data_IF_110080163652
#
_entry.id   IF_110080163652
#
_cell.length_a   1.000
_cell.length_b   1.000
_cell.length_c   1.000
_cell.angle_alpha   90.00
_cell.angle_beta   90.00
_cell.angle_gamma   90.00
#
_symmetry.space_group_name_H-M   'P 1'
#
loop_
_entity.id
_entity.type
_entity.pdbx_description
1 polymer ?
#
# COMPACT_ATOMS: atom_id res chain seq x y z
N UNK A 1 -14.75 -4.89 -54.24
CA UNK A 1 -14.81 -4.73 -52.76
C UNK A 1 -14.87 -6.09 -51.86
N UNK A 2 -14.27 -7.15 -51.83
CA UNK A 2 -14.86 -8.04 -51.07
C UNK A 2 -13.79 -8.84 -49.96
N UNK A 3 -12.44 -8.45 -50.51
CA UNK A 3 -11.66 -9.23 -49.47
C UNK A 3 -11.58 -8.26 -48.12
N UNK A 4 -12.27 -7.18 -47.93
CA UNK A 4 -12.33 -6.78 -46.82
C UNK A 4 -13.21 -7.16 -46.13
N UNK A 5 -14.55 -7.21 -46.16
CA UNK A 5 -15.66 -8.17 -45.51
C UNK A 5 -15.06 -9.70 -45.22
N UNK A 6 -14.02 -10.18 -46.34
CA UNK A 6 -14.04 -11.95 -45.77
C UNK A 6 -13.06 -11.63 -44.86
N UNK A 7 -12.11 -10.64 -44.56
CA UNK A 7 -11.25 -10.65 -43.78
C UNK A 7 -11.76 -10.81 -41.73
N UNK A 8 -13.06 -9.21 -42.31
CA UNK A 8 -13.76 -9.13 -41.04
C UNK A 8 -14.28 -10.16 -40.75
N UNK A 9 -15.28 -11.15 -41.64
CA UNK A 9 -15.78 -12.60 -41.26
C UNK A 9 -14.65 -13.69 -40.48
N UNK A 10 -13.44 -13.86 -41.10
CA UNK A 10 -12.34 -14.93 -40.06
C UNK A 10 -12.06 -14.25 -39.47
N UNK A 11 -11.60 -12.80 -39.51
CA UNK A 11 -11.03 -12.25 -37.64
C UNK A 11 -12.26 -12.51 -36.76
N UNK A 12 -13.89 -12.43 -37.13
CA UNK A 12 -15.02 -12.82 -36.32
C UNK A 12 -15.16 -13.90 -35.99
N UNK A 13 -15.08 -15.36 -36.93
CA UNK A 13 -14.71 -15.97 -36.53
C UNK A 13 -13.99 -16.70 -35.56
N UNK A 14 -12.40 -16.06 -35.70
CA UNK A 14 -11.54 -16.23 -35.01
C UNK A 14 -11.41 -16.11 -33.66
N UNK A 15 -12.22 -15.03 -33.37
CA UNK A 15 -12.11 -14.37 -32.03
C UNK A 15 -13.40 -14.53 -31.39
N UNK A 16 -14.62 -15.21 -32.35
CA UNK A 16 -15.83 -15.74 -31.48
C UNK A 16 -15.30 -17.65 -31.35
N UNK A 17 -15.05 -18.10 -32.21
CA UNK A 17 -14.68 -20.17 -32.19
C UNK A 17 -13.49 -20.33 -31.39
N UNK A 18 -12.58 -19.17 -30.80
CA UNK A 18 -11.34 -19.74 -29.82
C UNK A 18 -11.75 -19.77 -28.61
N UNK A 19 -11.46 -21.42 -28.42
CA UNK A 19 -11.53 -21.86 -26.67
C UNK A 19 -11.67 -20.58 -26.44
N UNK A 20 -12.47 -19.88 -25.49
CA UNK A 20 -12.50 -19.25 -24.40
C UNK A 20 -11.72 -20.48 -23.41
N UNK A 21 -10.37 -20.11 -23.34
CA UNK A 21 -9.81 -20.75 -21.95
C UNK A 21 -10.48 -21.06 -20.74
N UNK A 22 -10.95 -21.97 -20.76
CA UNK A 22 -11.73 -22.44 -19.02
C UNK A 22 -10.67 -22.13 -18.15
N UNK A 23 -10.22 -20.81 -18.16
CA UNK A 23 -9.21 -20.19 -17.00
C UNK A 23 -9.84 -21.35 -15.64
N UNK A 24 -8.96 -22.28 -14.96
CA UNK A 24 -9.31 -23.26 -14.74
C UNK A 24 -10.20 -22.90 -13.14
N UNK A 25 -11.40 -23.87 -13.15
CA UNK A 25 -12.39 -23.44 -11.87
C UNK A 25 -11.27 -23.02 -10.85
N UNK A 26 -10.43 -23.92 -10.86
CA UNK A 26 -8.75 -23.77 -9.32
C UNK A 26 -8.81 -22.29 -9.62
N UNK A 27 -8.25 -21.94 -10.47
CA UNK A 27 -7.64 -20.12 -10.64
C UNK A 27 -8.93 -19.06 -10.27
N UNK A 28 -10.45 -19.71 -10.77
CA UNK A 28 -10.94 -18.59 -9.82
C UNK A 28 -11.53 -18.60 -8.47
N UNK A 29 -11.74 -19.98 -8.00
CA UNK A 29 -11.12 -20.35 -6.48
C UNK A 29 -10.40 -20.24 -6.09
N UNK A 30 -9.06 -19.83 -6.52
CA UNK A 30 -7.79 -18.90 -5.61
C UNK A 30 -8.04 -17.57 -5.33
N UNK A 31 -8.85 -16.77 -6.40
CA UNK A 31 -9.18 -15.47 -6.57
C UNK A 31 -10.26 -15.46 -5.74
N UNK A 32 -11.07 -16.09 -5.34
CA UNK A 32 -12.26 -15.70 -4.53
C UNK A 32 -12.01 -16.04 -2.62
N UNK A 33 -10.54 -16.51 -2.61
CA UNK A 33 -10.23 -16.80 -1.32
C UNK A 33 -9.51 -15.59 -0.91
N UNK A 34 -9.91 -14.59 -0.50
CA UNK A 34 -9.93 -13.70 0.56
C UNK A 34 -8.39 -13.85 1.48
N UNK A 35 -7.44 -13.44 1.10
CA UNK A 35 -5.92 -13.83 1.80
C UNK A 35 -6.56 -14.11 3.53
N UNK A 36 -5.93 -15.56 3.70
CA UNK A 36 -6.70 -15.61 5.15
C UNK A 36 -6.32 -14.87 6.24
N UNK A 37 -5.31 -13.91 5.95
CA UNK A 37 -4.57 -12.77 7.15
C UNK A 37 -3.85 -12.14 6.26
N UNK A 38 -4.37 -10.53 6.49
CA UNK A 38 -3.74 -9.47 6.38
C UNK A 38 -3.13 -9.27 7.01
N UNK A 39 -1.25 -9.42 6.63
CA UNK A 39 0.00 -8.71 7.74
C UNK A 39 -0.47 -7.16 6.99
N UNK A 40 -0.77 -6.83 8.17
CA UNK A 40 -0.58 -4.81 8.42
C UNK A 40 0.85 -4.65 8.99
N UNK A 41 1.83 -4.37 8.64
CA UNK A 41 3.38 -4.08 9.63
C UNK A 41 3.26 -2.56 9.47
N UNK A 42 2.83 -1.83 10.95
CA UNK A 42 3.59 -0.47 10.98
C UNK A 42 4.57 -0.19 10.92
N UNK A 43 5.16 0.77 10.26
CA UNK A 43 6.64 1.07 9.76
C UNK A 43 7.17 1.80 11.27
N UNK A 44 7.78 1.66 11.90
CA UNK A 44 8.37 2.04 13.30
C UNK A 44 9.33 3.94 12.85
N UNK A 45 9.62 3.68 11.55
CA UNK A 45 10.85 4.60 11.03
C UNK A 45 10.70 5.31 9.71
N UNK A 46 10.23 6.63 9.53
CA UNK A 46 9.61 7.62 8.75
C UNK A 46 10.44 8.03 8.05
N UNK A 47 11.14 7.91 6.79
CA UNK A 47 12.67 8.22 6.58
C UNK A 47 12.08 9.91 6.15
N UNK A 48 11.18 10.22 6.27
CA UNK A 48 10.78 11.45 5.76
C UNK A 48 10.46 12.71 7.08
N UNK A 49 10.20 12.29 8.07
CA UNK A 49 10.08 13.05 9.78
C UNK A 49 11.80 12.99 9.85
N UNK A 50 12.54 11.67 9.63
CA UNK A 50 13.90 12.25 10.26
C UNK A 50 14.35 13.08 9.54
N UNK A 51 14.72 12.82 8.03
CA UNK A 51 14.96 14.50 7.25
C UNK A 51 15.00 15.43 7.50
N UNK A 52 13.62 15.61 7.64
CA UNK A 52 13.07 16.98 8.14
C UNK A 52 13.45 17.52 9.72
N UNK A 53 13.83 16.59 10.62
CA UNK A 53 14.44 16.81 11.66
C UNK A 53 15.66 17.34 11.31
N UNK A 54 16.26 16.07 11.13
CA UNK A 54 18.09 16.83 10.89
C UNK A 54 18.09 18.38 10.23
N UNK A 55 17.60 18.19 9.47
CA UNK A 55 17.42 19.56 8.48
C UNK A 55 17.01 20.63 9.06
N UNK A 56 15.80 20.96 10.09
CA UNK A 56 15.21 21.99 10.87
C UNK A 56 16.71 21.52 12.46
N UNK A 57 17.69 20.93 12.57
CA UNK A 57 18.64 20.86 13.14
C UNK A 57 19.80 21.78 13.00
N UNK A 58 19.74 22.49 12.28
CA UNK A 58 20.84 22.85 11.20
C UNK A 58 20.21 24.18 10.72
N UNK A 59 19.03 24.42 10.27
CA UNK A 59 18.33 25.72 9.92
C UNK A 59 16.90 26.13 10.17
N UNK A 60 16.44 26.78 10.96
CA UNK A 60 15.15 27.31 11.09
C UNK A 60 14.46 27.77 10.43
N UNK A 61 12.77 27.54 10.18
CA UNK A 61 12.57 28.16 9.01
C UNK A 61 12.06 29.53 9.42
N UNK A 62 11.55 30.29 8.81
CA UNK A 62 11.10 32.00 8.95
C UNK A 62 9.60 32.01 9.09
N UNK A 63 9.03 30.52 8.64
CA UNK A 63 7.14 30.80 8.78
C UNK A 63 6.39 29.83 9.62
N UNK A 64 7.19 29.25 10.58
CA UNK A 64 7.03 27.86 11.43
C UNK A 64 5.94 27.04 11.22
N UNK A 65 5.57 26.90 9.61
CA UNK A 65 4.69 26.31 8.95
C UNK A 65 5.08 24.77 9.24
N UNK A 66 6.12 23.81 9.39
CA UNK A 66 6.36 22.69 9.60
C UNK A 66 6.35 22.62 11.20
N UNK A 67 5.85 23.81 12.38
CA UNK A 67 6.81 23.30 13.72
C UNK A 67 5.31 22.84 14.64
N UNK A 68 3.89 23.19 13.86
CA UNK A 68 2.67 22.10 14.21
C UNK A 68 3.03 20.70 14.00
N UNK A 69 3.38 20.48 12.30
CA UNK A 69 3.97 18.64 12.63
C UNK A 69 5.03 18.03 13.34
N UNK A 70 5.73 19.13 13.29
CA UNK A 70 6.98 18.35 14.46
C UNK A 70 6.85 18.02 15.89
N UNK A 71 5.56 18.90 16.17
CA UNK A 71 5.21 18.74 17.79
C UNK A 71 4.20 17.30 17.50
N UNK A 72 3.74 17.33 16.76
CA UNK A 72 2.57 15.53 16.54
C UNK A 72 3.43 14.70 16.59
N UNK A 73 4.52 15.15 16.07
CA UNK A 73 5.59 13.82 15.99
C UNK A 73 5.80 13.64 17.29
N UNK A 74 6.84 14.54 17.95
CA UNK A 74 7.25 14.27 19.07
C UNK A 74 5.77 13.62 20.26
N UNK A 75 5.05 14.29 20.55
CA UNK A 75 3.85 13.76 20.75
C UNK A 75 3.21 12.35 20.51
N UNK A 76 3.20 11.69 19.33
CA UNK A 76 3.76 10.54 19.37
C UNK A 76 4.82 9.37 19.74
N UNK A 77 5.62 10.00 19.51
CA UNK A 77 7.01 9.51 19.91
C UNK A 77 6.85 9.00 21.38
N UNK A 78 6.69 10.04 21.82
CA UNK A 78 5.94 10.58 23.53
C UNK A 78 5.43 9.51 24.18
N UNK A 79 3.73 9.17 23.57
CA UNK A 79 3.04 7.89 23.96
C UNK A 79 3.30 6.69 23.69
N UNK A 80 4.23 6.51 22.34
CA UNK A 80 4.82 5.47 21.92
C UNK A 80 5.89 4.53 23.08
N UNK A 81 6.52 5.90 23.34
CA UNK A 81 7.94 5.97 24.97
C UNK A 81 7.18 4.93 26.32
N UNK A 82 5.99 5.66 25.86
CA UNK A 82 5.59 5.38 27.51
C UNK A 82 4.31 4.39 27.52
N UNK A 83 3.69 3.84 26.11
CA UNK A 83 3.24 2.73 26.21
C UNK A 83 4.31 1.38 26.49
N UNK A 84 5.46 0.96 25.46
CA UNK A 84 6.25 0.58 25.87
C UNK A 84 7.31 0.64 27.46
N UNK A 85 6.79 1.15 28.32
CA UNK A 85 7.43 1.40 29.79
C UNK A 85 6.35 0.80 30.29
N UNK A 86 5.04 0.39 29.97
CA UNK A 86 4.07 -0.04 30.67
C UNK A 86 3.89 -1.30 30.83
N UNK A 87 4.34 -2.15 29.95
CA UNK A 87 4.08 -3.55 29.85
C UNK A 87 6.15 -4.52 30.44
N UNK A 88 5.78 -3.70 31.51
CA UNK A 88 7.06 -4.59 32.28
C UNK A 88 6.78 -4.57 33.98
N UNK A 89 5.52 -4.46 34.09
CA UNK A 89 4.79 -4.61 35.92
C UNK A 89 3.90 -5.37 35.31
N UNK A 90 4.32 -6.71 34.91
CA UNK A 90 3.17 -7.78 34.52
C UNK A 90 3.42 -8.95 35.98
N UNK A 91 2.08 -8.90 36.52
CA UNK A 91 1.87 -10.43 37.12
C UNK A 91 2.01 -10.41 38.36
N UNK A 92 1.26 -11.05 39.64
CA UNK A 92 1.40 -11.43 40.72
C UNK A 92 2.53 -12.54 41.27
#
# INVERSE_FOLDING_TARGET
MSGKEDLERRLSELLNEGELEQSSREARELRQISPKYEIRIQTTLDPIVEETHRYRSIARELDDRYDKYLERTRKRQDSVSRESAGDQEGSP
#
